data_IF_972246006653
#
_entry.id   IF_972246006653
#
_cell.length_a   1.000
_cell.length_b   1.000
_cell.length_c   1.000
_cell.angle_alpha   90.00
_cell.angle_beta   90.00
_cell.angle_gamma   90.00
#
_symmetry.space_group_name_H-M   'P 1'
#
loop_
_entity.id
_entity.type
_entity.pdbx_description
1 polymer ?
#
# COMPACT_ATOMS: atom_id res chain seq x y z
N UNK A 1 -34.55 -59.42 17.64
CA UNK A 1 -34.18 -58.56 16.65
C UNK A 1 -33.61 -57.33 17.28
N UNK A 2 -32.36 -57.24 17.68
CA UNK A 2 -32.13 -55.92 18.43
C UNK A 2 -31.08 -55.14 16.81
N UNK A 3 -31.98 -54.11 17.07
CA UNK A 3 -31.33 -52.78 15.84
C UNK A 3 -30.33 -51.97 16.71
N UNK A 4 -29.21 -52.03 15.80
CA UNK A 4 -28.22 -51.62 16.10
C UNK A 4 -28.60 -49.80 15.61
N UNK A 5 -28.17 -49.51 16.82
CA UNK A 5 -28.51 -47.42 16.12
C UNK A 5 -27.23 -47.04 16.52
N UNK A 6 -26.39 -46.77 14.94
CA UNK A 6 -25.03 -46.43 14.79
C UNK A 6 -25.15 -44.48 14.67
N UNK A 7 -24.87 -44.03 15.62
CA UNK A 7 -24.54 -42.62 15.40
C UNK A 7 -22.77 -41.97 14.96
N UNK A 8 -23.58 -41.84 13.87
CA UNK A 8 -21.81 -41.28 13.35
C UNK A 8 -21.86 -39.74 13.78
N UNK A 9 -21.49 -39.16 14.23
CA UNK A 9 -20.76 -37.83 15.19
C UNK A 9 -19.76 -37.97 14.32
N UNK A 10 -20.05 -36.90 13.23
CA UNK A 10 -19.65 -35.98 12.06
C UNK A 10 -19.09 -34.59 13.31
N UNK A 11 -17.62 -34.81 13.15
CA UNK A 11 -16.84 -34.02 13.32
C UNK A 11 -16.55 -32.62 12.84
N UNK A 12 -17.05 -30.87 13.21
CA UNK A 12 -17.05 -30.06 12.51
C UNK A 12 -15.53 -29.46 13.01
N UNK A 13 -14.58 -29.96 12.21
CA UNK A 13 -13.21 -28.99 12.33
C UNK A 13 -13.58 -28.03 11.81
N UNK A 14 -13.95 -26.96 12.55
CA UNK A 14 -13.44 -25.15 12.32
C UNK A 14 -12.22 -24.80 12.10
N UNK A 15 -11.92 -25.01 11.14
CA UNK A 15 -10.44 -24.44 10.84
C UNK A 15 -10.56 -23.39 11.26
N UNK A 16 -9.77 -22.83 12.47
CA UNK A 16 -9.29 -21.14 12.71
C UNK A 16 -8.38 -21.17 11.44
N UNK A 17 -8.90 -20.48 10.42
CA UNK A 17 -7.93 -19.70 9.51
C UNK A 17 -7.50 -18.54 10.21
N UNK A 18 -6.20 -18.48 10.28
CA UNK A 18 -5.44 -17.43 11.29
C UNK A 18 -5.19 -16.09 10.05
N UNK A 19 -5.59 -15.62 10.35
CA UNK A 19 -5.72 -13.88 9.60
C UNK A 19 -4.29 -13.91 9.97
N UNK A 20 -3.84 -13.93 8.59
CA UNK A 20 -2.45 -13.30 8.36
C UNK A 20 -2.31 -11.52 8.97
N UNK A 21 -1.49 -11.36 9.73
CA UNK A 21 -1.53 -10.16 9.79
C UNK A 21 -0.77 -9.04 8.96
N UNK A 22 -1.54 -8.17 8.42
CA UNK A 22 -1.02 -7.43 7.56
C UNK A 22 0.45 -6.67 7.15
N UNK A 23 1.15 -7.15 6.44
CA UNK A 23 2.46 -6.03 6.61
C UNK A 23 2.73 -4.64 6.49
N UNK A 24 3.19 -4.12 7.17
CA UNK A 24 3.37 -2.55 7.14
C UNK A 24 4.44 -1.58 6.18
N UNK A 25 4.06 -0.99 5.53
CA UNK A 25 4.91 -0.17 4.84
C UNK A 25 5.04 1.44 4.87
N UNK A 26 5.95 2.38 5.30
CA UNK A 26 6.35 3.30 5.26
C UNK A 26 7.25 3.94 4.38
N UNK A 27 6.77 5.06 3.44
CA UNK A 27 7.52 5.35 2.86
C UNK A 27 7.72 6.96 2.77
N UNK A 28 9.02 7.23 2.50
CA UNK A 28 8.91 8.94 2.26
C UNK A 28 9.29 9.54 1.07
N UNK A 29 9.34 10.68 0.51
CA UNK A 29 9.87 11.70 -0.79
C UNK A 29 9.90 12.48 -0.33
N UNK A 30 10.66 13.31 -0.90
CA UNK A 30 10.42 15.04 -1.00
C UNK A 30 9.15 15.45 -1.60
N UNK A 31 8.49 16.46 -1.86
CA UNK A 31 7.54 17.21 -2.17
C UNK A 31 8.16 18.26 -2.97
N UNK A 32 8.30 18.89 -4.49
CA UNK A 32 8.58 20.04 -5.03
C UNK A 32 7.47 21.20 -4.68
N UNK A 33 7.90 22.38 -3.55
CA UNK A 33 7.04 23.37 -3.67
C UNK A 33 6.30 24.18 -4.70
N UNK A 34 6.86 23.96 -5.76
CA UNK A 34 6.03 24.46 -6.73
C UNK A 34 4.58 23.52 -7.09
N UNK A 35 5.32 22.90 -6.86
CA UNK A 35 4.19 21.77 -7.35
C UNK A 35 3.63 20.96 -5.88
N UNK A 36 3.04 21.58 -5.04
CA UNK A 36 2.67 20.90 -3.52
C UNK A 36 1.27 21.23 -3.96
N UNK A 37 0.73 22.08 -4.34
CA UNK A 37 -0.99 22.71 -5.05
C UNK A 37 -2.10 21.98 -6.27
N UNK A 38 -0.47 20.99 -7.00
CA UNK A 38 -0.68 20.24 -7.94
C UNK A 38 -0.85 18.65 -7.52
N UNK A 39 -0.09 18.76 -6.72
CA UNK A 39 -0.16 17.21 -5.81
C UNK A 39 -1.33 16.75 -5.27
N UNK A 40 -1.79 17.90 -4.27
CA UNK A 40 -3.03 17.92 -3.21
C UNK A 40 -4.24 17.87 -4.24
N UNK A 41 -4.38 18.58 -4.94
CA UNK A 41 -5.22 18.97 -6.58
C UNK A 41 -5.95 17.22 -6.84
N UNK A 42 -4.56 17.01 -7.55
CA UNK A 42 -4.80 15.33 -7.81
C UNK A 42 -5.43 14.30 -6.78
N UNK A 43 -4.79 14.37 -5.53
CA UNK A 43 -5.09 13.49 -4.14
C UNK A 43 -6.57 13.69 -4.08
N UNK A 44 -7.19 14.93 -3.59
CA UNK A 44 -8.89 15.70 -3.33
C UNK A 44 -9.39 14.98 -4.47
N UNK A 45 -8.76 14.49 -5.89
CA UNK A 45 -9.64 13.77 -6.76
C UNK A 45 -8.88 12.23 -7.61
N UNK A 46 -9.22 11.73 -6.86
CA UNK A 46 -8.28 10.84 -7.29
C UNK A 46 -8.88 9.93 -8.42
N UNK A 47 -8.23 9.06 -9.60
CA UNK A 47 -9.02 8.43 -10.33
C UNK A 47 -9.41 7.04 -9.34
N UNK A 48 -10.86 6.91 -9.68
CA UNK A 48 -12.11 5.46 -9.23
C UNK A 48 -11.10 3.99 -9.74
N UNK A 49 -10.04 4.64 -10.92
CA UNK A 49 -9.68 3.16 -11.51
C UNK A 49 -8.08 2.76 -10.63
N UNK A 50 -7.65 3.72 -10.13
CA UNK A 50 -6.47 3.84 -9.55
C UNK A 50 -6.57 2.94 -8.03
N UNK A 51 -7.81 3.42 -7.37
CA UNK A 51 -8.26 3.27 -6.01
C UNK A 51 -8.31 1.64 -6.24
N UNK A 52 -9.31 1.50 -7.51
CA UNK A 52 -9.64 -0.36 -7.16
C UNK A 52 -8.03 -1.03 -7.44
N UNK A 53 -7.41 -0.65 -8.48
CA UNK A 53 -5.88 -0.96 -8.56
C UNK A 53 -5.58 -1.05 -7.12
N UNK A 54 -5.35 -0.36 -6.62
CA UNK A 54 -4.77 -0.31 -5.09
C UNK A 54 -5.21 -1.28 -4.41
N UNK A 55 -6.34 -1.54 -4.64
CA UNK A 55 -7.34 -2.25 -3.76
C UNK A 55 -6.99 -4.05 -4.41
N UNK A 56 -7.04 -3.94 -5.47
CA UNK A 56 -7.02 -5.48 -6.08
C UNK A 56 -5.43 -5.93 -5.95
N UNK A 57 -4.16 -5.38 -5.71
CA UNK A 57 -2.94 -5.46 -5.51
C UNK A 57 -2.66 -5.42 -3.84
N UNK A 58 -4.06 -5.80 -3.14
CA UNK A 58 -4.09 -5.68 -1.70
C UNK A 58 -3.49 -4.90 -0.51
N UNK A 59 -3.74 -3.80 -0.71
CA UNK A 59 -3.22 -2.55 -0.27
C UNK A 59 -4.77 -2.08 0.56
N UNK A 60 -4.48 -2.05 1.85
CA UNK A 60 -5.62 -0.62 2.63
C UNK A 60 -4.76 -0.25 3.46
N UNK A 61 -5.99 0.83 4.00
CA UNK A 61 -5.21 1.54 4.99
C UNK A 61 -4.27 2.74 4.86
N UNK A 62 -4.09 3.09 3.33
CA UNK A 62 -3.33 3.83 2.54
C UNK A 62 -3.75 5.16 2.80
N UNK A 63 -2.47 6.14 3.39
CA UNK A 63 -2.73 7.39 3.57
C UNK A 63 -1.16 7.98 3.14
N UNK A 64 -1.50 9.18 3.11
CA UNK A 64 -0.62 10.15 2.71
C UNK A 64 -0.13 11.69 3.54
N UNK A 65 0.85 11.62 3.94
CA UNK A 65 0.57 12.91 4.93
C UNK A 65 2.12 13.54 4.19
N UNK A 66 1.71 14.80 4.49
CA UNK A 66 2.94 16.38 4.29
C UNK A 66 2.96 16.93 5.40
N UNK A 67 4.56 17.31 5.56
CA UNK A 67 5.15 18.15 6.41
C UNK A 67 6.48 19.02 5.97
N UNK A 68 6.55 20.08 6.45
CA UNK A 68 7.62 20.56 6.27
C UNK A 68 8.66 20.22 7.31
N UNK A 69 9.96 20.36 6.89
CA UNK A 69 10.99 20.07 7.84
C UNK A 69 12.25 21.19 7.39
N UNK A 70 12.70 22.01 7.96
CA UNK A 70 13.81 22.44 7.51
C UNK A 70 13.83 23.36 6.19
N UNK A 71 12.77 23.96 6.04
CA UNK A 71 12.19 24.49 4.47
C UNK A 71 11.90 23.70 3.48
N UNK A 72 12.14 22.24 3.50
CA UNK A 72 11.39 21.56 2.46
C UNK A 72 10.50 20.91 2.71
N UNK A 73 9.06 20.65 1.46
CA UNK A 73 8.56 19.57 1.84
C UNK A 73 8.72 18.03 1.89
N UNK A 74 7.77 17.24 2.62
CA UNK A 74 8.28 15.61 2.38
C UNK A 74 6.84 15.15 2.79
N UNK A 75 6.36 13.77 1.57
CA UNK A 75 5.97 13.26 1.49
C UNK A 75 5.93 11.52 2.78
N UNK A 76 4.37 11.00 3.35
CA UNK A 76 5.03 10.10 4.06
C UNK A 76 3.55 9.03 4.22
N UNK A 77 4.28 8.30 3.31
CA UNK A 77 2.78 7.59 2.83
C UNK A 77 3.04 5.67 3.62
N UNK A 78 1.86 5.84 4.26
CA UNK A 78 1.46 4.40 5.12
C UNK A 78 0.71 3.65 4.32
N UNK A 79 1.05 2.14 4.26
CA UNK A 79 0.22 1.44 4.23
C UNK A 79 0.28 0.08 4.35
N UNK A 80 -0.86 -0.53 4.10
CA UNK A 80 -1.04 -2.19 4.81
C UNK A 80 -1.27 -2.70 3.76
N UNK A 81 -0.27 -3.56 3.85
CA UNK A 81 -0.37 -5.01 2.84
C UNK A 81 -1.41 -6.62 2.95
N UNK A 82 -2.18 -7.10 2.59
CA UNK A 82 -2.34 -8.46 3.10
C UNK A 82 -2.66 -9.66 1.94
N UNK A 83 -1.80 -8.90 0.75
CA UNK A 83 -1.36 -9.56 0.06
C UNK A 83 -0.56 -11.18 0.53
N UNK A 84 0.37 -12.16 -0.05
CA UNK A 84 1.08 -12.71 0.01
C UNK A 84 2.53 -12.35 -0.99
N UNK A 85 2.61 -12.34 -2.06
CA UNK A 85 3.62 -11.38 -2.30
C UNK A 85 3.23 -10.27 -3.40
N UNK A 86 4.30 -9.07 -2.53
CA UNK A 86 4.08 -8.15 -2.46
C UNK A 86 4.86 -7.05 -4.03
N UNK A 87 5.85 -8.05 -4.28
CA UNK A 87 6.78 -7.60 -5.34
C UNK A 87 6.37 -7.95 -7.10
N UNK A 88 5.19 -9.52 -6.98
CA UNK A 88 4.11 -9.54 -7.80
C UNK A 88 2.98 -8.62 -7.88
N UNK A 89 2.74 -8.26 -7.02
CA UNK A 89 1.05 -7.27 -6.58
C UNK A 89 1.83 -5.77 -7.25
N UNK A 90 2.96 -5.49 -6.83
CA UNK A 90 3.30 -3.76 -7.22
C UNK A 90 3.75 -4.09 -8.59
N UNK A 91 4.32 -4.92 -9.79
CA UNK A 91 4.52 -5.34 -11.04
C UNK A 91 3.26 -5.08 -11.68
N UNK A 92 2.28 -5.82 -11.25
CA UNK A 92 0.93 -5.74 -11.88
C UNK A 92 0.12 -4.61 -11.70
N UNK A 93 0.45 -3.32 -10.87
CA UNK A 93 0.31 -2.20 -10.44
C UNK A 93 1.27 -1.36 -11.34
N UNK A 94 2.12 -1.41 -11.61
CA UNK A 94 3.17 -0.74 -12.52
C UNK A 94 2.70 -1.31 -13.99
N UNK A 95 2.66 -2.38 -14.24
CA UNK A 95 1.43 -2.48 -15.57
C UNK A 95 0.30 -1.89 -16.09
N UNK A 96 -0.46 -1.43 -14.89
CA UNK A 96 -1.80 -1.22 -15.24
C UNK A 96 -1.91 0.09 -16.21
N UNK A 97 -2.26 0.52 -16.93
CA UNK A 97 -2.32 1.73 -17.73
C UNK A 97 -2.87 3.12 -17.27
N UNK A 98 -4.21 2.81 -16.22
CA UNK A 98 -4.24 4.37 -15.23
C UNK A 98 -3.24 4.53 -14.16
N UNK A 99 -2.88 3.57 -13.89
CA UNK A 99 -1.72 3.41 -12.63
C UNK A 99 -0.54 4.23 -13.38
N UNK A 100 -0.46 3.80 -14.97
CA UNK A 100 0.94 4.41 -15.34
C UNK A 100 0.25 6.09 -15.97
N UNK A 101 -0.90 6.14 -15.87
CA UNK A 101 -1.24 7.69 -16.35
C UNK A 101 -1.24 8.55 -15.28
N UNK A 102 -1.63 7.87 -13.61
CA UNK A 102 -1.50 8.71 -12.48
C UNK A 102 -0.51 9.15 -12.44
N UNK A 103 0.66 8.18 -12.16
CA UNK A 103 1.94 8.33 -11.88
C UNK A 103 2.91 9.51 -12.71
N UNK A 104 2.13 9.36 -14.16
CA UNK A 104 2.82 11.18 -15.21
C UNK A 104 2.39 12.34 -14.23
N UNK A 105 1.01 12.40 -13.59
CA UNK A 105 1.02 13.69 -12.83
C UNK A 105 1.44 13.59 -12.04
N UNK A 106 1.96 13.13 -10.81
CA UNK A 106 1.91 12.96 -9.66
C UNK A 106 3.76 12.65 -9.70
N UNK A 107 4.45 11.72 -10.25
CA UNK A 107 5.57 11.90 -9.86
C UNK A 107 6.27 12.88 -10.02
N UNK A 108 6.19 13.83 -11.54
CA UNK A 108 6.90 14.86 -11.44
C UNK A 108 7.00 15.97 -10.67
N UNK A 109 5.90 15.51 -9.59
CA UNK A 109 5.94 16.68 -7.90
C UNK A 109 6.43 16.32 -6.95
N UNK A 110 7.26 14.87 -7.07
CA UNK A 110 7.77 14.61 -6.26
C UNK A 110 9.58 15.13 -6.35
N UNK A 111 9.93 14.77 -5.25
CA UNK A 111 11.57 14.91 -5.19
C UNK A 111 12.43 13.85 -4.40
N UNK A 112 12.55 12.89 -5.21
CA UNK A 112 13.36 11.97 -4.17
C UNK A 112 14.26 12.07 -3.41
N UNK A 113 14.23 11.14 -2.47
CA UNK A 113 15.55 11.38 -1.61
C UNK A 113 16.50 10.53 -2.37
N UNK A 114 18.09 11.07 -2.20
CA UNK A 114 19.40 11.11 -2.86
C UNK A 114 19.51 9.11 -2.54
N UNK A 115 19.09 8.34 -1.72
CA UNK A 115 19.22 6.93 -1.98
C UNK A 115 18.13 6.31 -2.18
N UNK A 116 17.03 6.85 -2.72
CA UNK A 116 16.46 6.53 -3.50
C UNK A 116 15.89 6.58 -4.87
N UNK A 117 16.27 7.84 -5.18
CA UNK A 117 17.11 8.31 -6.29
C UNK A 117 18.14 7.37 -7.24
N UNK A 118 19.33 7.07 -6.38
CA UNK A 118 20.02 6.10 -6.72
C UNK A 118 19.78 4.50 -7.32
N UNK A 119 18.31 4.31 -6.95
CA UNK A 119 17.74 2.94 -7.18
C UNK A 119 16.76 3.42 -8.16
N UNK A 120 16.87 4.34 -8.85
CA UNK A 120 15.31 4.52 -9.78
C UNK A 120 14.29 4.79 -8.75
N UNK A 121 13.49 4.51 -7.61
CA UNK A 121 13.10 4.93 -7.10
C UNK A 121 12.32 6.37 -6.46
N UNK A 122 11.34 6.57 -6.55
CA UNK A 122 10.70 7.80 -6.27
C UNK A 122 10.50 7.73 -4.70
N UNK A 123 10.13 6.46 -3.93
CA UNK A 123 9.80 6.73 -2.39
C UNK A 123 11.04 6.17 -1.90
N UNK A 124 11.41 6.49 -1.06
CA UNK A 124 12.04 5.86 0.26
C UNK A 124 11.65 5.34 1.40
N UNK A 125 12.46 3.40 0.94
CA UNK A 125 12.32 2.53 2.19
C UNK A 125 12.40 3.44 3.67
N UNK A 126 11.69 3.17 4.82
CA UNK A 126 11.77 3.19 5.83
C UNK A 126 12.36 1.83 6.73
N UNK A 127 12.83 1.51 8.14
CA UNK A 127 12.61 0.73 8.86
C UNK A 127 11.66 0.67 9.88
N UNK A 128 10.71 0.22 9.97
CA UNK A 128 9.97 -0.51 11.77
C UNK A 128 10.41 -0.77 12.54
N UNK A 129 11.06 0.34 13.65
CA UNK A 129 11.62 0.15 14.89
C UNK A 129 10.64 -0.40 16.37
N UNK A 130 9.20 -0.38 15.65
CA UNK A 130 8.61 -0.74 16.73
C UNK A 130 6.94 -0.56 16.09
N UNK A 131 6.09 -1.34 16.69
CA UNK A 131 5.07 -1.80 16.87
C UNK A 131 4.44 -2.36 17.97
N UNK A 132 3.19 -2.03 18.48
CA UNK A 132 2.59 -2.52 19.07
C UNK A 132 1.25 -2.69 18.54
N UNK A 133 0.86 -4.23 18.92
CA UNK A 133 -0.19 -5.09 18.51
C UNK A 133 -1.84 -4.20 19.27
#
# INVERSE_FOLDING_TARGET
MRTLFCLLLTALLAGCATRQEPKRYVWVTGLRPEKAARYEELHANPLPAVNRMIKECHIQNFSIREREIDGKLYLFAYLEYTGKDFDADMKKMAADPETQRWWKETDPCQAPLPDAAAKGKIWGDTKEVYYLK
#
